data_IF_519530090930
#
_entry.id   IF_519530090930
#
_cell.length_a   1.000
_cell.length_b   1.000
_cell.length_c   1.000
_cell.angle_alpha   90.00
_cell.angle_beta   90.00
_cell.angle_gamma   90.00
#
_symmetry.space_group_name_H-M   'P 1'
#
loop_
_entity.id
_entity.type
_entity.pdbx_description
1 polymer ?
#
# COMPACT_ATOMS: atom_id res chain seq x y z
N UNK A 1 35.92 84.86 40.31
CA UNK A 1 35.71 85.63 40.94
C UNK A 1 34.30 84.50 41.01
N UNK A 2 33.95 83.16 41.67
CA UNK A 2 34.37 83.13 43.16
C UNK A 2 32.91 83.43 43.51
N UNK A 3 31.94 82.49 43.86
CA UNK A 3 30.58 82.45 44.96
C UNK A 3 29.54 81.49 44.16
N UNK A 4 30.28 79.96 44.59
CA UNK A 4 28.53 79.31 46.06
C UNK A 4 27.42 80.02 45.42
N UNK A 5 26.78 78.59 45.22
CA UNK A 5 25.78 78.57 45.88
C UNK A 5 25.35 77.03 45.55
N UNK A 6 25.44 76.17 46.84
CA UNK A 6 25.32 74.92 47.17
C UNK A 6 23.83 74.83 47.88
N UNK A 7 22.38 74.14 46.64
CA UNK A 7 22.04 73.77 47.62
C UNK A 7 20.94 72.63 46.80
N UNK A 8 21.26 71.85 47.56
CA UNK A 8 20.86 70.20 47.62
C UNK A 8 19.82 70.61 47.70
N UNK A 9 18.61 70.01 46.72
CA UNK A 9 17.46 69.83 46.59
C UNK A 9 17.29 68.78 45.38
N UNK A 10 17.54 67.33 45.85
CA UNK A 10 17.06 65.84 44.82
C UNK A 10 15.56 65.78 44.91
N UNK A 11 14.58 66.65 43.62
CA UNK A 11 14.12 66.32 43.22
C UNK A 11 14.18 65.23 42.11
N UNK A 12 13.76 63.84 43.01
CA UNK A 12 13.85 62.61 42.78
C UNK A 12 12.74 62.18 41.55
N UNK A 13 13.25 62.01 40.37
CA UNK A 13 12.21 61.61 39.05
C UNK A 13 11.75 60.38 39.59
N UNK A 14 10.15 59.82 40.08
CA UNK A 14 9.82 59.11 39.87
C UNK A 14 9.44 58.70 39.01
N UNK A 15 10.32 57.65 37.98
CA UNK A 15 10.09 57.07 36.57
C UNK A 15 8.77 55.81 36.85
N UNK A 16 7.65 56.26 36.96
CA UNK A 16 6.17 55.26 37.12
C UNK A 16 6.84 53.82 35.90
N UNK A 17 7.41 53.15 36.23
CA UNK A 17 7.57 52.10 35.26
C UNK A 17 6.25 51.42 35.66
N UNK A 18 5.83 51.27 34.22
CA UNK A 18 4.02 50.61 34.20
C UNK A 18 4.88 49.17 33.80
N UNK A 19 4.87 47.95 34.07
CA UNK A 19 5.20 47.00 34.24
C UNK A 19 3.69 46.11 33.61
N UNK A 20 3.72 47.04 32.13
CA UNK A 20 2.58 45.47 31.53
C UNK A 20 2.47 44.17 31.87
N UNK A 21 0.50 43.95 32.53
CA UNK A 21 1.19 42.51 33.20
C UNK A 21 1.78 41.49 30.97
N UNK A 22 2.65 40.65 31.37
CA UNK A 22 3.26 39.40 30.47
C UNK A 22 1.84 38.40 30.06
N UNK A 23 1.74 38.88 28.89
CA UNK A 23 0.93 37.65 28.49
C UNK A 23 0.31 36.45 28.72
N UNK A 24 -0.16 35.55 29.42
CA UNK A 24 -0.18 33.87 29.63
C UNK A 24 0.34 33.32 28.18
N UNK A 25 1.12 32.71 28.66
CA UNK A 25 1.73 31.94 26.66
C UNK A 25 0.11 31.26 26.23
N UNK A 26 -0.15 31.26 25.21
CA UNK A 26 -1.07 30.95 24.46
C UNK A 26 -0.98 29.16 23.85
N UNK A 27 -1.25 28.69 24.80
CA UNK A 27 -1.01 26.88 24.20
C UNK A 27 -1.88 26.99 22.99
N UNK A 28 -1.53 26.39 21.90
CA UNK A 28 -2.29 25.55 21.10
C UNK A 28 -2.32 24.46 21.12
N UNK A 29 -3.42 23.84 20.98
CA UNK A 29 -3.35 22.60 21.19
C UNK A 29 -2.23 21.61 20.46
N UNK A 30 -1.85 20.65 20.61
CA UNK A 30 -1.29 19.48 20.13
C UNK A 30 -1.72 19.50 19.21
N UNK A 31 -1.46 18.80 17.72
CA UNK A 31 -1.96 17.94 16.71
C UNK A 31 -2.76 16.51 16.77
N UNK A 32 -3.01 16.33 16.81
CA UNK A 32 -3.34 14.55 17.04
C UNK A 32 -2.89 14.29 16.19
N UNK A 33 -2.37 12.82 16.62
CA UNK A 33 -0.78 12.06 15.73
C UNK A 33 -1.48 11.50 14.47
N UNK A 34 -0.58 11.39 13.88
CA UNK A 34 -1.03 10.68 12.20
C UNK A 34 -1.62 9.28 12.67
N UNK A 35 -2.70 8.92 11.83
CA UNK A 35 -3.25 7.84 11.60
C UNK A 35 -2.24 6.86 11.90
N UNK A 36 -2.45 5.22 12.02
CA UNK A 36 -1.89 3.96 11.96
C UNK A 36 -1.49 3.98 10.51
N UNK A 37 -0.37 3.13 10.48
CA UNK A 37 -0.11 2.85 8.52
C UNK A 37 -1.42 1.50 8.28
N UNK A 38 -1.86 1.59 7.26
CA UNK A 38 -2.86 0.84 6.82
C UNK A 38 -2.07 -0.99 7.20
N UNK A 39 -2.82 -1.66 7.55
CA UNK A 39 -2.16 -3.46 7.77
C UNK A 39 -2.01 -3.45 6.48
N UNK A 40 -0.88 -4.27 6.06
CA UNK A 40 0.08 -5.41 5.04
C UNK A 40 -1.42 -6.06 4.39
N UNK A 41 -1.31 -5.98 2.84
CA UNK A 41 -2.27 -6.94 2.15
C UNK A 41 -2.00 -8.35 3.04
N UNK A 42 -3.23 -8.69 2.49
CA UNK A 42 -3.44 -10.62 2.93
C UNK A 42 -2.17 -11.10 2.05
N UNK A 43 -1.46 -12.58 2.20
CA UNK A 43 -0.53 -13.22 1.44
C UNK A 43 -1.74 -13.62 0.20
N UNK A 44 -1.02 -14.30 -0.67
CA UNK A 44 -1.26 -14.81 -1.87
C UNK A 44 -2.00 -15.93 -1.76
N UNK A 45 -3.11 -16.50 -2.41
CA UNK A 45 -3.71 -16.96 -1.60
C UNK A 45 -3.32 -18.49 -2.92
N UNK A 46 -3.07 -19.39 -2.33
CA UNK A 46 -2.84 -20.83 -3.04
C UNK A 46 -3.70 -21.39 -3.35
N UNK A 47 -3.86 -22.03 -4.10
CA UNK A 47 -5.16 -23.81 -4.84
C UNK A 47 -4.60 -24.46 -5.48
N UNK A 48 -5.16 -25.49 -6.32
CA UNK A 48 -5.02 -26.53 -6.96
C UNK A 48 -6.13 -27.23 -7.19
N UNK A 49 -6.21 -27.47 -8.81
CA UNK A 49 -7.77 -27.90 -8.73
C UNK A 49 -7.83 -28.99 -10.22
N UNK A 50 -7.74 -30.30 -10.78
CA UNK A 50 -8.34 -30.66 -11.45
C UNK A 50 -9.08 -31.35 -11.89
N UNK A 51 -9.78 -31.36 -13.47
CA UNK A 51 -10.54 -32.40 -13.74
C UNK A 51 -10.18 -32.93 -14.95
N UNK A 52 -11.25 -33.89 -15.46
CA UNK A 52 -11.12 -34.75 -16.63
C UNK A 52 -12.30 -35.57 -16.73
N UNK A 53 -12.89 -35.09 -18.68
CA UNK A 53 -14.53 -35.83 -18.81
C UNK A 53 -13.31 -36.43 -19.83
N UNK A 54 -13.98 -37.63 -19.88
CA UNK A 54 -13.86 -38.93 -21.27
C UNK A 54 -15.42 -39.63 -21.16
N UNK A 55 -16.00 -39.22 -22.57
CA UNK A 55 -17.12 -39.69 -23.18
C UNK A 55 -16.62 -40.38 -24.30
N UNK A 56 -16.67 -41.74 -24.52
CA UNK A 56 -17.15 -42.75 -25.85
C UNK A 56 -17.91 -42.32 -26.24
N UNK A 57 -19.19 -42.04 -26.06
CA UNK A 57 -20.48 -41.76 -27.30
C UNK A 57 -20.35 -40.68 -27.74
N UNK A 58 -20.13 -39.65 -27.00
CA UNK A 58 -20.21 -38.19 -28.10
C UNK A 58 -18.32 -37.87 -28.53
N UNK A 59 -17.82 -38.70 -27.78
CA UNK A 59 -16.28 -38.61 -28.31
C UNK A 59 -15.20 -37.53 -27.58
N UNK A 60 -15.72 -36.83 -26.73
CA UNK A 60 -15.44 -35.54 -25.88
C UNK A 60 -14.23 -36.36 -24.75
N UNK A 61 -13.33 -35.70 -25.02
CA UNK A 61 -12.07 -35.98 -24.43
C UNK A 61 -11.11 -34.57 -23.98
N UNK A 62 -11.38 -34.60 -22.11
CA UNK A 62 -11.15 -33.02 -22.26
C UNK A 62 -10.12 -33.20 -20.67
N UNK A 63 -9.33 -32.56 -20.37
CA UNK A 63 -9.18 -32.30 -19.12
C UNK A 63 -8.10 -31.14 -18.57
N UNK A 64 -7.95 -30.68 -17.69
CA UNK A 64 -7.18 -29.28 -17.06
C UNK A 64 -7.23 -29.77 -15.85
N UNK A 65 -6.01 -28.72 -15.24
CA UNK A 65 -4.87 -28.75 -14.26
C UNK A 65 -4.72 -27.46 -13.76
N UNK A 66 -4.39 -26.92 -12.94
CA UNK A 66 -4.25 -25.64 -12.35
C UNK A 66 -3.73 -25.32 -11.06
N UNK A 67 -2.50 -24.84 -10.68
CA UNK A 67 -2.18 -24.06 -9.50
C UNK A 67 -2.15 -23.33 -9.07
N UNK A 68 -2.19 -21.99 -8.28
CA UNK A 68 -1.66 -20.51 -7.55
C UNK A 68 -0.73 -21.39 -6.65
N UNK A 69 0.16 -20.60 -6.22
CA UNK A 69 1.55 -20.42 -5.31
C UNK A 69 2.11 -19.09 -5.39
N UNK A 70 2.21 -18.90 -4.03
CA UNK A 70 2.82 -16.95 -4.00
C UNK A 70 2.80 -16.22 -5.10
N UNK A 71 0.99 -15.80 -5.99
CA UNK A 71 0.90 -15.28 -7.05
C UNK A 71 1.51 -15.32 -8.29
N UNK A 72 2.08 -16.75 -8.55
CA UNK A 72 2.10 -17.67 -9.51
C UNK A 72 0.92 -18.13 -9.53
N UNK A 73 0.69 -18.20 -11.19
CA UNK A 73 -0.12 -19.30 -11.87
C UNK A 73 0.45 -20.38 -12.90
N UNK A 74 0.24 -21.32 -12.65
CA UNK A 74 0.68 -22.18 -13.95
C UNK A 74 -0.63 -23.35 -13.75
N UNK A 75 -0.98 -23.76 -15.04
CA UNK A 75 -1.81 -24.89 -15.58
C UNK A 75 -1.27 -25.70 -16.84
N UNK A 76 -2.64 -26.02 -17.47
CA UNK A 76 -2.58 -26.90 -18.68
C UNK A 76 -4.19 -27.16 -18.89
N UNK A 77 -4.34 -27.45 -20.09
CA UNK A 77 -5.55 -28.07 -20.59
C UNK A 77 -5.73 -28.50 -21.83
N UNK A 78 -6.13 -29.63 -22.25
CA UNK A 78 -6.00 -30.26 -23.55
C UNK A 78 -7.77 -30.86 -23.60
N UNK A 79 -8.14 -30.52 -25.50
CA UNK A 79 -9.03 -31.21 -26.07
C UNK A 79 -8.48 -31.73 -27.15
N UNK A 80 -9.54 -33.08 -27.22
CA UNK A 80 -9.54 -33.64 -28.37
C UNK A 80 -10.24 -32.73 -29.81
N UNK A 81 -9.80 -32.45 -30.53
CA UNK A 81 -11.01 -31.86 -31.42
C UNK A 81 -11.39 -32.60 -32.91
N UNK A 82 -12.40 -32.11 -33.12
CA UNK A 82 -13.12 -32.93 -33.97
C UNK A 82 -12.18 -33.71 -35.64
N UNK A 83 -10.69 -33.24 -35.90
CA UNK A 83 -10.44 -33.90 -36.66
C UNK A 83 -9.47 -34.65 -36.23
N UNK A 84 -9.61 -35.34 -34.72
CA UNK A 84 -8.59 -36.22 -34.12
C UNK A 84 -7.61 -35.82 -33.61
N UNK A 85 -6.95 -34.60 -33.64
CA UNK A 85 -6.26 -34.14 -33.72
C UNK A 85 -6.24 -33.27 -31.73
N UNK A 86 -5.12 -33.51 -31.18
CA UNK A 86 -5.37 -33.17 -29.72
C UNK A 86 -4.69 -31.37 -29.48
N UNK A 87 -4.89 -30.87 -29.36
CA UNK A 87 -4.76 -29.39 -28.64
C UNK A 87 -4.57 -29.48 -27.14
N UNK A 88 -2.66 -28.64 -26.76
CA UNK A 88 -2.80 -28.77 -25.59
C UNK A 88 -2.20 -27.45 -25.03
N UNK A 89 -3.11 -27.08 -24.50
CA UNK A 89 -2.19 -25.32 -24.00
C UNK A 89 -1.78 -25.38 -22.30
N UNK A 90 -0.24 -25.05 -22.22
CA UNK A 90 0.13 -24.59 -21.28
C UNK A 90 0.25 -23.42 -20.82
N UNK A 91 -0.02 -22.78 -19.93
CA UNK A 91 -0.09 -21.37 -19.32
C UNK A 91 0.64 -20.68 -18.13
N UNK A 92 1.04 -19.69 -17.99
CA UNK A 92 1.26 -18.99 -16.63
C UNK A 92 1.19 -17.52 -16.63
N UNK A 93 1.00 -17.38 -15.30
CA UNK A 93 0.65 -15.90 -14.44
C UNK A 93 2.05 -15.61 -13.90
N UNK A 94 3.24 -14.74 -13.86
CA UNK A 94 3.46 -14.21 -12.85
C UNK A 94 3.98 -13.06 -12.73
N UNK A 95 3.83 -12.00 -11.77
CA UNK A 95 4.21 -10.87 -11.44
C UNK A 95 3.39 -9.87 -12.69
N UNK A 96 4.10 -9.06 -13.43
CA UNK A 96 3.48 -8.44 -14.50
C UNK A 96 3.83 -9.13 -15.72
N UNK A 97 3.44 -10.28 -16.34
CA UNK A 97 3.49 -10.88 -16.79
C UNK A 97 2.71 -10.39 -18.15
N UNK A 98 1.26 -10.85 -17.53
CA UNK A 98 -0.07 -11.05 -17.81
C UNK A 98 0.11 -12.65 -17.71
N UNK A 99 -0.85 -12.92 -18.80
CA UNK A 99 -1.70 -14.17 -19.29
C UNK A 99 -0.45 -14.65 -20.41
N UNK A 100 0.42 -16.04 -20.50
CA UNK A 100 1.65 -16.19 -21.23
C UNK A 100 1.05 -17.75 -21.53
N UNK A 101 1.00 -18.13 -22.88
CA UNK A 101 0.81 -19.10 -22.95
C UNK A 101 1.33 -20.07 -23.95
N UNK A 102 1.41 -21.45 -23.96
CA UNK A 102 1.93 -22.29 -25.09
C UNK A 102 0.59 -22.85 -25.81
N UNK A 103 0.68 -22.81 -26.88
CA UNK A 103 -0.44 -24.14 -27.44
C UNK A 103 0.50 -25.12 -28.72
N UNK A 104 0.57 -26.51 -27.99
CA UNK A 104 0.69 -27.22 -28.64
C UNK A 104 -0.47 -28.29 -30.04
N UNK A 105 -0.18 -28.86 -30.74
CA UNK A 105 -1.71 -29.42 -31.54
C UNK A 105 -0.54 -30.45 -32.00
N UNK A 106 -0.81 -32.15 -31.92
CA UNK A 106 -0.44 -33.10 -32.25
C UNK A 106 -1.92 -33.73 -33.33
#
# INVERSE_FOLDING_TARGET
MLAKILIACLAINIALVASAPSSPPSYSPYPPPPPPPPPPPPPAASYAYSYAVADEESGVNMSADEQADNGAVAGSYKVTLPDGRIKTVTYTVEGDSGFVAYVHLR
#
